data_IF_501366454877
#
_entry.id   IF_501366454877
#
_cell.length_a   1.000
_cell.length_b   1.000
_cell.length_c   1.000
_cell.angle_alpha   90.00
_cell.angle_beta   90.00
_cell.angle_gamma   90.00
#
_symmetry.space_group_name_H-M   'P 1'
#
loop_
_entity.id
_entity.type
_entity.pdbx_description
1 polymer ?
#
# COMPACT_ATOMS: atom_id res chain seq x y z
N UNK A 1 7.18 -1.57 -24.76
CA UNK A 1 7.09 -1.62 -24.50
C UNK A 1 6.69 -1.42 -23.49
N UNK A 2 6.38 -1.52 -22.65
CA UNK A 2 6.14 -1.07 -21.85
C UNK A 2 4.76 -1.04 -21.57
N UNK A 3 3.71 -1.56 -22.13
CA UNK A 3 2.11 -1.70 -22.54
C UNK A 3 1.88 -2.53 -21.88
N UNK A 4 2.82 -3.34 -21.50
CA UNK A 4 2.37 -4.61 -20.87
C UNK A 4 1.88 -4.71 -19.28
N UNK A 5 2.49 -3.51 -18.80
CA UNK A 5 2.17 -3.13 -17.26
C UNK A 5 0.62 -3.12 -17.23
N UNK A 6 0.68 -2.35 -18.54
CA UNK A 6 -1.22 -1.74 -18.14
C UNK A 6 -2.51 -2.28 -18.02
N UNK A 7 -1.73 -3.93 -18.42
CA UNK A 7 -2.98 -5.10 -18.15
C UNK A 7 -2.75 -5.77 -16.86
N UNK A 8 -1.41 -5.61 -16.00
CA UNK A 8 -1.44 -6.40 -14.75
C UNK A 8 -1.66 -5.39 -14.09
N UNK A 9 -2.49 -5.55 -12.94
CA UNK A 9 -2.42 -5.17 -11.00
C UNK A 9 -0.57 -4.75 -10.71
N UNK A 10 -0.82 -3.58 -10.61
CA UNK A 10 0.70 -3.24 -10.02
C UNK A 10 1.22 -3.89 -8.60
N UNK A 11 2.24 -4.47 -8.59
CA UNK A 11 2.31 -5.43 -7.81
C UNK A 11 2.44 -4.25 -6.19
N UNK A 12 3.29 -3.36 -6.28
CA UNK A 12 3.04 -2.10 -5.28
C UNK A 12 2.68 -1.25 -5.74
N UNK A 13 1.98 -0.50 -4.64
CA UNK A 13 1.42 0.68 -4.56
C UNK A 13 1.77 2.30 -4.23
N UNK A 14 1.59 3.10 -4.71
CA UNK A 14 1.97 4.41 -3.59
C UNK A 14 0.87 4.45 -3.20
N UNK A 15 1.34 5.26 -1.69
CA UNK A 15 0.32 5.37 -0.49
C UNK A 15 -0.47 6.11 -0.95
N UNK A 16 -0.39 7.22 -2.02
CA UNK A 16 -1.68 7.89 -2.48
C UNK A 16 -2.33 6.91 -3.12
N UNK A 17 -2.53 5.78 -4.00
CA UNK A 17 -3.03 4.65 -4.39
C UNK A 17 -3.57 3.62 -3.11
N UNK A 18 -3.04 3.57 -2.19
CA UNK A 18 -3.51 3.05 -1.38
C UNK A 18 -4.59 3.62 -0.82
N UNK A 19 -4.41 4.88 -0.65
CA UNK A 19 -5.32 5.56 0.29
C UNK A 19 -6.82 6.16 -0.82
N UNK A 20 -6.34 6.01 -2.08
CA UNK A 20 -7.93 5.96 -3.16
C UNK A 20 -8.74 4.99 -3.07
N UNK A 21 -7.92 3.48 -2.83
CA UNK A 21 -8.31 1.76 -2.70
C UNK A 21 -9.42 2.23 -1.11
N UNK A 22 -8.66 2.87 -0.13
CA UNK A 22 -9.40 2.63 0.99
C UNK A 22 -10.23 3.78 1.72
N UNK A 23 -10.04 4.93 0.52
CA UNK A 23 -10.91 6.10 0.33
C UNK A 23 -10.70 6.39 2.07
N UNK A 24 -9.35 7.00 2.20
CA UNK A 24 -9.01 7.50 3.37
C UNK A 24 -8.51 8.63 2.47
N UNK A 25 -7.77 9.79 3.39
CA UNK A 25 -7.37 10.83 2.81
C UNK A 25 -5.91 10.44 2.95
N UNK A 26 -4.96 11.42 1.96
CA UNK A 26 -3.80 10.98 1.90
C UNK A 26 -2.58 11.05 3.51
N UNK A 27 -3.56 12.13 4.10
CA UNK A 27 -2.44 12.35 5.37
C UNK A 27 -3.12 10.92 6.44
N UNK A 28 -3.99 10.89 6.14
CA UNK A 28 -4.62 9.71 7.11
C UNK A 28 -4.02 8.50 6.72
N UNK A 29 -3.44 8.66 5.05
CA UNK A 29 -2.80 6.71 4.83
C UNK A 29 -1.34 7.15 4.98
N UNK A 30 -0.54 8.29 5.06
CA UNK A 30 1.08 8.25 5.29
C UNK A 30 0.97 8.21 7.11
N UNK A 31 -0.07 8.72 7.67
CA UNK A 31 -0.21 8.30 9.15
C UNK A 31 0.20 6.77 9.15
N UNK A 32 -0.74 5.85 8.56
CA UNK A 32 -1.33 4.88 9.02
C UNK A 32 0.17 3.85 8.10
N UNK A 33 0.77 4.49 7.05
CA UNK A 33 1.38 3.67 6.87
C UNK A 33 3.28 3.86 7.29
N UNK A 34 3.43 5.01 8.34
CA UNK A 34 4.40 5.12 9.61
C UNK A 34 3.70 4.29 10.80
N UNK A 35 2.26 4.40 11.49
CA UNK A 35 2.21 3.54 12.33
C UNK A 35 2.71 1.98 12.24
N UNK A 36 2.32 1.41 10.70
CA UNK A 36 3.00 0.01 10.75
C UNK A 36 4.31 -0.18 10.77
N UNK A 37 4.96 0.78 10.51
CA UNK A 37 6.67 0.75 10.93
C UNK A 37 6.97 0.88 12.20
N UNK A 38 6.04 1.71 12.62
CA UNK A 38 6.55 2.09 14.27
C UNK A 38 5.42 0.62 15.01
N UNK A 39 4.78 -0.08 14.80
CA UNK A 39 4.60 -0.87 15.24
C UNK A 39 4.93 -2.60 14.88
N UNK A 40 5.77 -2.60 13.98
CA UNK A 40 6.35 -3.56 13.53
C UNK A 40 5.30 -4.92 12.46
N UNK A 41 4.53 -3.79 12.08
CA UNK A 41 3.19 -4.45 11.49
C UNK A 41 2.58 -5.05 12.18
N UNK A 42 2.00 -4.43 13.62
CA UNK A 42 0.79 -5.07 13.74
C UNK A 42 -0.40 -3.84 13.98
N UNK A 43 -0.19 -2.40 13.30
CA UNK A 43 -1.36 -1.75 13.07
C UNK A 43 -0.95 -1.11 11.99
N UNK A 44 -1.96 -0.36 11.24
CA UNK A 44 -1.18 0.71 10.05
C UNK A 44 -1.86 -0.10 9.21
N UNK A 45 -1.37 0.17 8.04
CA UNK A 45 -1.26 0.13 6.23
C UNK A 45 0.02 -0.75 6.24
N UNK A 46 0.21 -1.92 5.71
CA UNK A 46 1.38 -2.70 5.48
C UNK A 46 2.54 -1.44 4.18
N UNK A 47 3.47 -1.76 4.53
CA UNK A 47 4.00 -0.90 3.33
C UNK A 47 5.57 -1.38 3.76
N UNK A 48 6.16 -1.39 2.65
CA UNK A 48 7.96 -1.85 2.61
C UNK A 48 8.74 -0.01 2.15
N UNK A 49 9.56 -0.04 2.36
CA UNK A 49 10.42 1.29 2.42
C UNK A 49 11.51 1.07 1.49
N UNK A 50 11.81 1.45 0.35
CA UNK A 50 12.51 0.94 -1.11
C UNK A 50 13.43 2.24 -1.01
N UNK A 51 14.46 2.47 -0.75
CA UNK A 51 15.42 3.53 -0.49
C UNK A 51 14.42 4.40 0.43
N UNK A 52 14.06 5.97 -0.36
CA UNK A 52 13.36 6.76 0.71
C UNK A 52 11.86 6.57 0.06
N UNK A 53 11.36 5.39 -0.29
CA UNK A 53 10.76 5.81 -0.93
C UNK A 53 9.28 4.90 -0.18
N UNK A 54 8.05 5.05 0.24
CA UNK A 54 7.39 4.37 0.81
C UNK A 54 6.60 3.59 -0.76
N UNK A 55 6.15 2.01 -0.23
CA UNK A 55 5.22 1.37 -1.16
C UNK A 55 4.54 0.60 -0.14
N UNK A 56 2.99 0.50 -0.91
CA UNK A 56 2.07 -0.42 -0.39
C UNK A 56 2.35 -1.71 -1.11
N UNK A 57 2.74 -3.04 -0.69
CA UNK A 57 2.47 -4.16 -1.57
C UNK A 57 1.06 -4.76 -1.96
N UNK A 58 0.78 -5.04 -2.75
CA UNK A 58 -0.89 -4.94 -3.04
C UNK A 58 -1.69 -6.39 -2.59
N UNK A 59 -0.61 -7.59 -2.80
CA UNK A 59 -1.12 -8.41 -1.90
C UNK A 59 -1.43 -8.28 -0.15
N UNK A 60 -0.67 -7.59 0.28
CA UNK A 60 -0.63 -7.40 1.56
C UNK A 60 -2.50 -6.26 2.11
N UNK A 61 -2.16 -5.27 1.07
CA UNK A 61 -3.61 -4.50 1.03
C UNK A 61 -4.57 -5.87 1.01
N UNK A 62 -4.96 -6.33 0.29
CA UNK A 62 -5.79 -7.26 -0.38
C UNK A 62 -5.88 -7.80 0.89
N UNK A 63 -5.07 -8.86 1.24
CA UNK A 63 -5.31 -9.38 2.61
C UNK A 63 -5.93 -8.37 3.60
N UNK A 64 -5.15 -7.41 3.59
CA UNK A 64 -6.01 -6.53 5.00
C UNK A 64 -7.24 -5.87 4.95
N UNK A 65 -7.90 -6.25 3.49
CA UNK A 65 -9.15 -5.79 3.05
C UNK A 65 -10.18 -7.30 2.86
N UNK A 66 -9.18 -8.78 3.27
CA UNK A 66 -10.15 -9.32 3.66
C UNK A 66 -10.23 -10.19 1.63
N UNK A 67 -9.88 -9.60 0.46
CA UNK A 67 -10.13 -9.94 -0.66
C UNK A 67 -9.27 -11.40 -1.04
N UNK A 68 -8.36 -11.67 -0.35
CA UNK A 68 -7.61 -13.10 -0.68
C UNK A 68 -8.57 -14.09 -1.56
N UNK A 69 -8.07 -14.44 -2.79
CA UNK A 69 -8.71 -15.64 -3.04
C UNK A 69 -8.37 -16.66 -2.49
#
# INVERSE_FOLDING_TARGET
MSTTETDAPAEVLTIDEAATILRISRNAAYAAAREWRATGGKTGIPCIEIGRTLRVPRAELERLLGRTA
#
